data_IF_955018181367
#
_entry.id   IF_955018181367
#
_cell.length_a   1.000
_cell.length_b   1.000
_cell.length_c   1.000
_cell.angle_alpha   90.00
_cell.angle_beta   90.00
_cell.angle_gamma   90.00
#
_symmetry.space_group_name_H-M   'P 1'
#
loop_
_entity.id
_entity.type
_entity.pdbx_description
1 polymer ?
#
# COMPACT_ATOMS: atom_id res chain seq x y z
N UNK A 1 -16.82 19.02 -13.13
CA UNK A 1 -17.23 17.94 -13.51
C UNK A 1 -16.55 17.30 -12.55
N UNK A 2 -17.41 16.65 -11.57
CA UNK A 2 -17.19 15.80 -10.81
C UNK A 2 -16.66 14.45 -10.91
N UNK A 3 -15.11 14.42 -11.05
CA UNK A 3 -14.78 13.06 -11.58
C UNK A 3 -15.39 11.70 -10.71
N UNK A 4 -16.09 10.79 -11.24
CA UNK A 4 -16.86 10.00 -10.60
C UNK A 4 -15.88 8.61 -10.77
N UNK A 5 -15.74 8.08 -9.51
CA UNK A 5 -14.85 7.51 -9.33
C UNK A 5 -15.97 5.82 -9.17
N UNK A 6 -15.03 4.82 -9.74
CA UNK A 6 -16.02 3.47 -9.53
C UNK A 6 -15.80 2.67 -8.22
N UNK A 7 -14.67 3.21 -7.84
CA UNK A 7 -14.57 2.29 -6.11
C UNK A 7 -13.79 3.48 -5.21
N UNK A 8 -14.20 4.19 -4.10
CA UNK A 8 -13.41 4.58 -2.90
C UNK A 8 -12.68 3.28 -2.20
N UNK A 9 -11.55 3.35 -1.66
CA UNK A 9 -10.87 2.70 -0.90
C UNK A 9 -10.69 3.19 -0.11
N UNK A 10 -11.22 2.99 1.57
CA UNK A 10 -10.41 3.89 2.93
C UNK A 10 -8.87 3.02 3.08
N UNK A 11 -7.88 3.43 3.21
CA UNK A 11 -6.97 3.39 3.78
C UNK A 11 -5.89 2.75 2.95
N UNK A 12 -4.38 3.01 3.11
CA UNK A 12 -3.56 2.82 2.04
C UNK A 12 -2.64 1.90 3.20
N UNK A 13 -2.83 0.89 3.20
CA UNK A 13 -2.21 -0.26 3.92
C UNK A 13 -2.04 -1.04 2.97
N UNK A 14 -1.01 -2.30 2.97
CA UNK A 14 -1.03 -3.39 2.28
C UNK A 14 -2.40 -4.03 1.71
N UNK A 15 -3.72 -4.06 2.07
CA UNK A 15 -4.35 -4.69 1.97
C UNK A 15 -5.16 -3.23 0.47
N UNK A 16 -5.14 -2.44 1.20
CA UNK A 16 -5.91 -1.36 0.73
C UNK A 16 -5.59 -0.72 -0.79
N UNK A 17 -4.51 -0.80 -1.15
CA UNK A 17 -3.03 -0.66 -2.00
C UNK A 17 -3.64 -2.12 -2.92
N UNK A 18 -3.42 -3.68 -2.51
CA UNK A 18 -3.91 -4.27 -2.73
C UNK A 18 -4.66 -4.58 -3.40
N UNK A 19 -6.18 -4.19 -3.11
CA UNK A 19 -7.22 -3.94 -3.92
C UNK A 19 -7.33 -2.62 -4.58
N UNK A 20 -6.92 -1.60 -4.41
CA UNK A 20 -6.74 -0.11 -5.40
C UNK A 20 -6.29 -0.87 -6.65
N UNK A 21 -5.28 -1.73 -6.47
CA UNK A 21 -4.66 -2.04 -7.73
C UNK A 21 -5.28 -2.73 -8.66
N UNK A 22 -6.10 -4.00 -7.98
CA UNK A 22 -6.85 -4.87 -8.12
C UNK A 22 -8.29 -4.20 -9.41
N UNK A 23 -8.93 -2.96 -8.48
CA UNK A 23 -10.14 -2.11 -9.12
C UNK A 23 -8.98 -1.87 -10.45
N UNK A 24 -8.05 -1.06 -10.42
CA UNK A 24 -7.45 0.25 -11.19
C UNK A 24 -6.93 -0.56 -12.94
N UNK A 25 -6.68 -2.29 -12.49
CA UNK A 25 -5.95 -2.84 -13.36
C UNK A 25 -7.53 -3.29 -14.64
N UNK A 26 -8.79 -3.55 -14.20
CA UNK A 26 -10.14 -3.43 -14.65
C UNK A 26 -10.44 -2.48 -15.12
N UNK A 27 -9.56 -1.30 -15.17
CA UNK A 27 -9.91 -0.10 -15.66
C UNK A 27 -10.73 0.74 -15.30
N UNK A 28 -11.02 0.41 -14.32
CA UNK A 28 -11.72 1.15 -13.22
C UNK A 28 -11.22 2.35 -12.71
N UNK A 29 -12.20 3.82 -12.34
CA UNK A 29 -11.19 4.30 -11.71
C UNK A 29 -11.18 4.52 -9.95
N UNK A 30 -10.31 4.32 -9.25
CA UNK A 30 -10.15 4.24 -7.91
C UNK A 30 -10.07 5.87 -7.42
N UNK A 31 -10.28 6.04 -6.61
CA UNK A 31 -10.47 6.86 -5.22
C UNK A 31 -10.15 6.13 -3.71
N UNK A 32 -8.16 6.19 -3.36
CA UNK A 32 -7.88 5.66 -2.44
C UNK A 32 -7.93 6.82 -1.24
N UNK A 33 -8.22 7.02 0.09
CA UNK A 33 -8.42 8.31 1.28
C UNK A 33 -7.51 7.33 2.46
N UNK A 34 -6.09 7.88 2.63
CA UNK A 34 -5.86 7.69 4.23
C UNK A 34 -5.99 8.14 4.84
N UNK A 35 -6.05 8.15 6.38
CA UNK A 35 -6.34 9.20 7.49
C UNK A 35 -4.95 9.66 8.09
N UNK A 36 -4.25 8.68 7.76
CA UNK A 36 -2.91 9.56 8.74
C UNK A 36 -1.99 10.23 6.92
N UNK A 37 -0.72 10.96 7.79
CA UNK A 37 -0.06 11.91 6.82
C UNK A 37 0.98 11.19 6.01
N UNK A 38 0.89 9.59 6.05
CA UNK A 38 1.65 9.33 5.37
C UNK A 38 1.00 7.43 4.75
N UNK A 39 1.01 7.12 3.85
CA UNK A 39 0.56 6.03 3.24
C UNK A 39 1.54 4.43 3.75
N UNK A 40 1.23 3.38 3.42
CA UNK A 40 1.64 1.97 4.16
C UNK A 40 0.89 1.46 5.72
N UNK A 41 0.38 2.55 6.09
CA UNK A 41 -0.16 1.57 6.97
C UNK A 41 0.63 0.80 8.16
N UNK A 42 0.82 -0.24 8.44
CA UNK A 42 1.34 -0.77 9.48
C UNK A 42 2.83 -1.43 8.81
N UNK A 43 3.11 -0.82 8.17
CA UNK A 43 4.19 -1.75 7.09
C UNK A 43 5.19 -0.31 6.93
N UNK A 44 4.72 1.09 7.41
CA UNK A 44 5.61 2.21 7.42
C UNK A 44 6.87 2.23 8.60
N UNK A 45 8.53 2.30 7.94
CA UNK A 45 9.13 3.26 8.17
C UNK A 45 9.19 4.03 8.97
N UNK A 46 9.63 4.45 10.31
CA UNK A 46 9.42 6.01 10.82
C UNK A 46 10.77 5.77 11.85
N UNK A 47 11.57 7.16 12.03
CA UNK A 47 12.30 7.59 13.30
C UNK A 47 11.97 8.00 14.76
N UNK A 48 11.24 6.90 15.35
CA UNK A 48 10.60 7.48 16.51
C UNK A 48 10.63 7.08 17.47
N UNK A 49 12.13 6.64 17.77
CA UNK A 49 12.57 7.21 19.45
C UNK A 49 13.96 8.02 19.42
N UNK A 50 14.88 8.40 18.47
CA UNK A 50 16.02 8.61 18.69
C UNK A 50 16.73 9.08 16.99
N UNK A 51 17.10 10.41 17.02
CA UNK A 51 17.66 10.57 15.11
C UNK A 51 18.56 9.51 14.38
N UNK A 52 18.61 8.94 13.58
CA UNK A 52 19.52 8.03 13.00
C UNK A 52 18.92 6.86 12.82
N UNK A 53 17.65 6.48 14.08
CA UNK A 53 17.31 5.18 13.74
C UNK A 53 16.09 5.02 13.26
N UNK A 54 15.50 4.34 12.24
CA UNK A 54 14.23 3.57 11.78
C UNK A 54 14.16 2.41 12.63
N UNK A 55 12.80 2.60 12.56
CA UNK A 55 11.60 1.52 13.27
C UNK A 55 10.63 1.55 12.53
N UNK A 56 10.03 -0.15 12.02
CA UNK A 56 8.94 -0.64 11.55
C UNK A 56 7.82 0.21 12.43
N UNK A 57 6.73 0.69 11.89
CA UNK A 57 5.98 1.24 13.03
C UNK A 57 4.48 0.10 13.74
N UNK A 58 4.32 -0.95 13.27
CA UNK A 58 3.52 -1.81 13.71
C UNK A 58 4.67 -3.39 13.23
N UNK A 59 4.34 -4.06 11.58
CA UNK A 59 5.03 -5.21 11.55
C UNK A 59 6.48 -4.88 10.48
N UNK A 60 7.19 -5.45 11.88
CA UNK A 60 8.59 -6.17 10.89
C UNK A 60 8.73 -7.42 10.66
N UNK A 61 7.70 -8.39 10.05
CA UNK A 61 7.84 -9.70 9.25
C UNK A 61 6.42 -9.56 8.80
N UNK A 62 6.65 -10.29 7.49
CA UNK A 62 5.80 -10.20 6.03
C UNK A 62 5.06 -11.11 5.13
N UNK A 63 5.33 -12.27 6.37
CA UNK A 63 5.64 -13.64 5.84
C UNK A 63 4.39 -13.78 4.90
N UNK A 64 3.25 -13.58 4.58
CA UNK A 64 1.75 -13.60 3.99
C UNK A 64 2.12 -12.73 2.89
N UNK A 65 2.98 -12.09 2.61
CA UNK A 65 3.44 -10.57 1.55
C UNK A 65 4.14 -11.25 0.54
N UNK A 66 5.32 -11.79 1.21
CA UNK A 66 6.54 -12.71 0.58
C UNK A 66 5.57 -13.97 -0.30
N UNK A 67 4.53 -14.32 0.17
CA UNK A 67 3.65 -15.54 -0.21
C UNK A 67 2.62 -15.33 -1.19
N UNK A 68 2.17 -14.24 -1.03
CA UNK A 68 1.40 -13.50 -2.05
C UNK A 68 1.61 -13.86 -3.39
N UNK A 69 0.06 -14.89 -3.95
CA UNK A 69 0.13 -14.92 -5.25
C UNK A 69 -0.34 -13.53 -6.08
N UNK A 70 -1.05 -12.45 -5.61
CA UNK A 70 -1.27 -11.13 -5.56
C UNK A 70 -0.20 -10.34 -5.92
N UNK A 71 1.02 -10.19 -4.99
CA UNK A 71 2.10 -9.60 -5.20
C UNK A 71 3.11 -9.70 -5.49
N UNK A 72 3.17 -11.24 -5.67
CA UNK A 72 4.15 -12.05 -7.30
C UNK A 72 3.68 -11.54 -8.23
N UNK A 73 2.19 -11.16 -9.13
CA UNK A 73 1.83 -10.72 -10.04
C UNK A 73 1.94 -9.34 -10.73
N UNK A 74 2.15 -8.54 -9.56
CA UNK A 74 2.99 -7.40 -9.81
C UNK A 74 4.25 -7.12 -10.36
N UNK A 75 4.18 -5.95 -11.58
CA UNK A 75 5.52 -5.65 -11.99
C UNK A 75 6.37 -4.58 -11.05
N UNK A 76 6.44 -5.33 -10.04
CA UNK A 76 7.30 -4.65 -8.76
C UNK A 76 9.13 -3.97 -8.86
N UNK A 77 9.33 -4.98 -9.99
CA UNK A 77 10.87 -4.82 -10.57
C UNK A 77 10.72 -3.84 -11.60
N UNK A 78 9.94 -3.26 -12.06
CA UNK A 78 10.08 -2.26 -12.64
C UNK A 78 9.39 -0.84 -12.10
N UNK A 79 9.92 -1.13 -11.07
CA UNK A 79 9.45 0.12 -10.33
C UNK A 79 10.74 0.01 -9.05
N UNK A 80 11.73 -0.58 -9.25
CA UNK A 80 12.69 -1.47 -8.51
C UNK A 80 12.80 -1.67 -7.46
N UNK A 81 11.51 -2.34 -7.35
CA UNK A 81 11.15 -3.29 -5.81
C UNK A 81 11.30 -5.16 -6.16
N UNK A 82 11.87 -5.73 -5.37
CA UNK A 82 11.52 -7.07 -5.60
C UNK A 82 11.45 -8.34 -4.50
#
# INVERSE_FOLDING_TARGET
MTDRYDAVIVGSGPNGLAAAIEVARHDLRVLVIEGADTIGGGTRTAQLTIPGYRHDVCSSVHPFAAASPFLSRLPLDRHGLR
#
